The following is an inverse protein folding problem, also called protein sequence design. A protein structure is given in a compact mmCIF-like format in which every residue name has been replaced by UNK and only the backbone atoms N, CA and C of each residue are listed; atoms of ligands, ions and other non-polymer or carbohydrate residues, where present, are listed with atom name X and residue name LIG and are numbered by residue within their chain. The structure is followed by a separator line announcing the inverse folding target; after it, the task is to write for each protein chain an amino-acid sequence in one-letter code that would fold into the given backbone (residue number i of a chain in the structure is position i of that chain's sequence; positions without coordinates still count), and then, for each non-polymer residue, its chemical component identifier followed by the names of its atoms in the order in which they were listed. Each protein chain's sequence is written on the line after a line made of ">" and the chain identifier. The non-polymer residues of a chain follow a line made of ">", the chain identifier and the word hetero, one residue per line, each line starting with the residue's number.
data_IF_916701025985
#
_entry.id   IF_916701025985
#
_cell.length_a   1.000
_cell.length_b   1.000
_cell.length_c   1.000
_cell.angle_alpha   90.00
_cell.angle_beta   90.00
_cell.angle_gamma   90.00
#
_symmetry.space_group_name_H-M   'P 1'
#
loop_
_entity.id
_entity.type
_entity.pdbx_description
1 polymer ?
#
# COMPACT_ATOMS: atom_id res chain seq x y z
N UNK A 1 -1.98 11.04 -26.09
CA UNK A 1 -2.44 10.61 -24.93
C UNK A 1 -2.91 11.77 -24.30
N UNK A 2 -3.17 11.60 -23.30
CA UNK A 2 -3.12 12.74 -22.04
C UNK A 2 -2.08 11.95 -20.81
N UNK A 3 -1.57 12.49 -20.03
CA UNK A 3 -0.80 12.27 -18.80
C UNK A 3 -0.32 13.37 -18.31
N UNK A 4 -0.80 13.11 -16.88
CA UNK A 4 -0.08 14.06 -15.76
C UNK A 4 1.28 13.81 -15.37
N UNK A 5 2.08 14.49 -15.55
CA UNK A 5 3.97 14.61 -15.88
C UNK A 5 4.05 15.20 -14.55
N UNK A 6 4.70 14.57 -13.56
CA UNK A 6 5.14 15.25 -12.68
C UNK A 6 6.54 15.56 -12.89
N UNK A 7 6.86 17.04 -12.69
CA UNK A 7 8.03 17.85 -12.98
C UNK A 7 9.20 18.36 -11.90
N UNK A 8 8.87 17.98 -10.87
CA UNK A 8 9.63 18.62 -9.79
C UNK A 8 8.61 18.55 -8.50
N UNK A 9 9.43 19.21 -7.63
CA UNK A 9 8.37 19.71 -6.03
C UNK A 9 7.49 20.33 -6.58
N UNK A 10 5.89 20.05 -6.20
CA UNK A 10 4.70 20.96 -6.39
C UNK A 10 4.52 21.21 -7.38
N UNK A 11 5.11 20.62 -8.80
CA UNK A 11 4.91 20.72 -10.49
C UNK A 11 4.57 19.27 -10.85
N UNK A 12 3.31 19.36 -11.77
CA UNK A 12 2.56 18.31 -12.00
C UNK A 12 1.56 19.03 -12.82
N UNK A 13 1.81 18.90 -14.26
CA UNK A 13 0.92 19.23 -15.23
C UNK A 13 0.66 18.06 -16.11
N UNK A 14 -0.76 18.65 -17.08
CA UNK A 14 -1.23 17.41 -18.20
C UNK A 14 -0.81 17.69 -19.37
N UNK A 15 -0.26 17.06 -20.10
CA UNK A 15 0.66 16.94 -21.26
C UNK A 15 -0.41 15.51 -21.94
N UNK A 16 0.23 16.49 -23.21
CA UNK A 16 0.16 15.37 -24.49
C UNK A 16 1.18 14.46 -24.63
N UNK A 17 1.51 13.09 -24.18
CA UNK A 17 2.62 12.53 -24.17
C UNK A 17 2.24 11.06 -25.26
N UNK A 18 3.47 10.69 -26.16
CA UNK A 18 3.21 9.69 -26.94
C UNK A 18 2.45 8.57 -26.10
N UNK A 19 1.41 8.08 -26.93
CA UNK A 19 1.30 6.62 -26.72
C UNK A 19 2.21 5.53 -26.87
N UNK A 20 2.31 4.73 -25.56
CA UNK A 20 3.19 3.73 -25.65
C UNK A 20 2.57 2.50 -26.40
N UNK A 21 3.78 2.03 -27.10
CA UNK A 21 3.02 0.78 -27.44
C UNK A 21 4.29 -0.33 -27.31
N UNK A 22 3.62 -1.43 -27.43
CA UNK A 22 4.73 -3.18 -27.09
C UNK A 22 5.80 -2.57 -28.26
N UNK A 23 7.09 -2.67 -27.86
CA UNK A 23 8.57 -2.79 -28.61
C UNK A 23 9.70 -3.98 -28.34
N UNK A 24 9.08 -3.98 -26.88
CA UNK A 24 9.77 -5.51 -26.81
C UNK A 24 8.19 -7.05 -26.77
N UNK A 25 9.01 -8.32 -27.09
CA UNK A 25 7.91 -8.99 -27.56
C UNK A 25 7.48 -9.56 -26.71
N UNK A 26 7.58 -9.30 -25.26
CA UNK A 26 7.05 -9.20 -23.81
C UNK A 26 6.13 -8.70 -23.38
N UNK A 27 5.69 -7.53 -23.76
CA UNK A 27 5.31 -6.57 -23.92
C UNK A 27 3.84 -6.09 -24.06
N UNK A 28 3.05 -5.40 -22.99
CA UNK A 28 1.43 -5.34 -22.87
C UNK A 28 1.31 -3.88 -22.60
N UNK A 29 0.49 -3.37 -23.44
CA UNK A 29 -0.37 -2.01 -23.78
C UNK A 29 -1.28 -1.99 -22.80
N UNK A 30 -2.09 -1.24 -21.62
CA UNK A 30 -2.99 -1.43 -21.10
C UNK A 30 -3.49 0.18 -21.20
N UNK A 31 -4.98 0.18 -21.45
CA UNK A 31 -5.57 1.33 -21.24
C UNK A 31 -6.00 1.44 -19.85
N UNK A 32 -5.32 2.45 -19.04
CA UNK A 32 -5.90 2.24 -17.74
C UNK A 32 -7.52 2.76 -17.55
N UNK A 33 -8.01 2.47 -16.60
CA UNK A 33 -9.55 2.77 -16.14
C UNK A 33 -9.76 3.56 -15.49
N UNK A 34 -8.51 3.52 -14.56
CA UNK A 34 -8.15 3.60 -12.93
C UNK A 34 -6.86 3.77 -11.94
N UNK A 35 -6.61 4.59 -11.10
CA UNK A 35 -5.37 4.98 -10.43
C UNK A 35 -5.75 5.07 -8.93
N UNK A 36 -5.25 4.65 -8.05
CA UNK A 36 -5.24 4.74 -7.10
C UNK A 36 -4.33 5.72 -6.61
N UNK A 37 -4.21 7.04 -5.52
CA UNK A 37 -3.93 7.74 -5.17
C UNK A 37 -2.77 7.33 -3.63
N UNK A 38 -1.44 7.13 -3.68
CA UNK A 38 -1.06 6.62 -2.37
C UNK A 38 -0.46 7.67 -1.70
N UNK A 39 -0.04 7.47 -0.25
CA UNK A 39 0.85 8.73 0.37
C UNK A 39 2.35 8.75 -0.15
N UNK A 40 3.14 7.90 -0.74
CA UNK A 40 3.92 7.85 -1.92
C UNK A 40 3.82 9.22 -2.80
N UNK A 41 2.69 9.40 -3.23
CA UNK A 41 2.52 10.40 -4.37
C UNK A 41 2.72 11.61 -4.13
N UNK A 42 2.33 11.66 -2.79
CA UNK A 42 1.65 13.01 -1.75
C UNK A 42 3.56 13.40 -1.49
N UNK A 43 4.38 12.73 -0.49
CA UNK A 43 5.48 12.59 -0.41
C UNK A 43 6.54 12.85 -1.64
N UNK A 44 6.49 11.98 -2.81
CA UNK A 44 7.23 12.71 -4.25
C UNK A 44 6.31 14.31 -4.43
N UNK A 45 5.58 14.47 -4.16
CA UNK A 45 5.14 16.20 -5.25
C UNK A 45 5.81 17.01 -3.74
N UNK A 46 5.65 16.57 -2.51
CA UNK A 46 6.71 17.25 -1.25
C UNK A 46 7.90 17.19 -1.23
N UNK A 47 8.48 16.80 -2.13
CA UNK A 47 10.00 16.78 -2.39
C UNK A 47 10.46 15.87 -1.15
N UNK A 48 9.43 14.89 -0.49
CA UNK A 48 10.32 13.99 0.81
C UNK A 48 10.33 12.47 0.26
N UNK A 49 10.28 12.44 -0.77
CA UNK A 49 10.93 10.91 -1.32
C UNK A 49 11.58 10.73 -2.71
N UNK A 50 12.81 11.02 -2.87
CA UNK A 50 13.29 11.24 -3.70
C UNK A 50 14.12 10.01 -4.64
N UNK A 51 13.09 9.35 -4.86
CA UNK A 51 13.66 8.11 -5.40
C UNK A 51 13.66 8.20 -6.73
N UNK A 52 12.95 9.03 -7.79
CA UNK A 52 12.55 9.46 -8.75
C UNK A 52 12.94 10.62 -9.18
N UNK A 53 13.41 10.99 -10.56
CA UNK A 53 14.06 11.85 -11.21
C UNK A 53 12.47 12.19 -12.25
N UNK A 54 12.19 13.82 -12.35
CA UNK A 54 11.40 14.18 -13.05
C UNK A 54 12.06 14.55 -14.76
N UNK A 55 11.13 14.39 -15.65
CA UNK A 55 9.66 14.40 -15.92
C UNK A 55 9.46 12.92 -15.72
N UNK A 56 8.57 12.91 -14.95
CA UNK A 56 7.39 11.57 -15.02
C UNK A 56 6.05 11.20 -14.79
N UNK A 57 5.75 10.36 -15.71
CA UNK A 57 4.72 10.05 -15.27
C UNK A 57 4.16 9.32 -13.62
N UNK A 58 3.47 9.45 -12.84
CA UNK A 58 3.09 8.68 -11.46
C UNK A 58 2.37 7.90 -11.40
N UNK A 59 2.01 7.44 -10.09
CA UNK A 59 0.53 6.41 -9.77
C UNK A 59 1.20 4.99 -10.42
N UNK A 60 0.93 4.03 -9.17
CA UNK A 60 1.46 2.74 -8.87
C UNK A 60 0.17 1.59 -8.37
N UNK A 61 -0.68 3.00 -8.53
CA UNK A 61 -1.83 1.66 -8.11
C UNK A 61 -2.93 1.89 -8.95
N UNK A 62 -2.35 0.71 -9.96
CA UNK A 62 -3.44 0.84 -11.88
C UNK A 62 -4.20 -0.41 -12.00
N UNK A 63 -5.01 -0.26 -12.27
CA UNK A 63 -5.81 -1.55 -13.01
C UNK A 63 -6.37 -0.94 -14.57
N UNK A 64 -6.25 -1.91 -15.52
CA UNK A 64 -7.14 -1.66 -17.02
C UNK A 64 -7.39 -2.37 -17.30
N UNK A 65 -7.07 -2.50 -19.40
CA UNK A 65 -7.76 -3.48 -20.37
C UNK A 65 -6.95 -3.86 -21.16
N UNK A 66 -6.32 -4.52 -21.46
CA UNK A 66 -5.27 -4.86 -22.51
C UNK A 66 -5.78 -4.65 -23.46
N UNK A 67 -4.77 -3.92 -23.87
CA UNK A 67 -4.94 -3.18 -25.59
C UNK A 67 -4.51 -3.84 -26.83
N UNK A 68 -2.70 -3.64 -26.33
CA UNK A 68 -2.70 -4.31 -27.26
C UNK A 68 -1.02 -5.19 -26.74
N UNK A 69 -0.46 -6.66 -27.57
CA UNK A 69 0.56 -6.89 -26.40
C UNK A 69 1.66 -7.51 -27.59
N UNK A 70 2.65 -7.71 -27.08
CA UNK A 70 3.95 -8.08 -27.83
C UNK A 70 3.29 -9.75 -28.62
N UNK A 71 4.96 -10.11 -29.48
CA UNK A 71 4.52 -11.63 -29.95
C UNK A 71 4.59 -12.75 -29.06
N UNK A 72 5.51 -12.61 -27.80
CA UNK A 72 6.13 -13.61 -27.33
C UNK A 72 4.84 -13.77 -25.77
N UNK A 73 3.72 -12.45 -25.74
CA UNK A 73 2.64 -12.44 -24.76
C UNK A 73 1.89 -13.48 -24.62
N UNK A 74 1.34 -14.43 -23.74
CA UNK A 74 1.18 -15.64 -23.30
C UNK A 74 0.01 -15.89 -22.37
N UNK A 75 0.26 -15.21 -21.24
CA UNK A 75 -0.66 -14.68 -19.87
C UNK A 75 -1.63 -14.07 -20.04
N UNK A 76 -1.73 -12.87 -21.19
CA UNK A 76 -3.09 -11.98 -20.98
C UNK A 76 -3.37 -11.73 -22.62
N UNK A 77 -4.03 -11.81 -23.01
CA UNK A 77 -4.86 -10.90 -24.29
C UNK A 77 -5.41 -9.47 -24.56
N UNK A 78 -5.48 -9.01 -25.37
CA UNK A 78 -6.64 -8.21 -25.81
C UNK A 78 -8.02 -8.37 -25.64
N UNK A 79 -8.26 -7.20 -24.48
CA UNK A 79 -9.60 -7.11 -23.34
C UNK A 79 -9.48 -8.10 -22.49
N UNK A 80 -8.42 -8.38 -22.12
CA UNK A 80 -8.63 -8.95 -20.47
C UNK A 80 -8.19 -7.64 -19.51
N UNK A 81 -9.68 -7.95 -18.54
CA UNK A 81 -9.03 -6.94 -17.05
C UNK A 81 -7.47 -7.40 -16.31
N UNK A 82 -7.13 -6.42 -16.00
CA UNK A 82 -5.89 -6.46 -15.58
C UNK A 82 -5.40 -5.42 -14.50
N UNK A 83 -4.47 -5.46 -13.33
CA UNK A 83 -3.80 -4.75 -12.23
C UNK A 83 -2.60 -5.20 -12.77
N UNK A 84 -2.24 -3.77 -12.32
CA UNK A 84 -0.66 -3.83 -12.89
C UNK A 84 0.32 -3.50 -11.57
N UNK A 85 1.17 -4.89 -11.56
CA UNK A 85 2.89 -4.32 -10.82
C UNK A 85 3.13 -3.31 -10.90
N UNK A 86 3.75 -2.46 -10.34
CA UNK A 86 4.83 -1.37 -11.32
C UNK A 86 6.06 -2.39 -10.24
N UNK A 87 6.91 -1.74 -11.36
CA UNK A 87 8.51 -1.90 -10.50
C UNK A 87 9.10 -3.35 -11.39
N UNK A 88 9.85 -2.98 -12.62
CA UNK A 88 10.26 -4.12 -13.01
C UNK A 88 12.11 -4.33 -12.53
N UNK A 89 12.29 -5.69 -11.72
CA UNK A 89 13.84 -5.60 -11.55
C UNK A 89 15.04 -6.63 -12.50
N UNK A 90 15.64 -5.83 -12.47
CA UNK A 90 16.94 -6.01 -13.56
C UNK A 90 17.23 -7.77 -14.08
N UNK A 91 17.00 -8.59 -12.64
CA UNK A 91 17.44 -10.20 -12.58
C UNK A 91 18.44 -10.05 -12.86
N UNK A 92 19.67 -9.49 -12.94
CA UNK A 92 21.14 -9.81 -12.49
C UNK A 92 21.65 -9.12 -11.40
N UNK A 93 21.21 -8.74 -10.98
CA UNK A 93 21.96 -7.94 -9.32
C UNK A 93 22.16 -9.22 -8.41
N UNK A 94 23.03 -8.67 -7.44
CA UNK A 94 23.15 -9.73 -6.11
C UNK A 94 21.27 -9.80 -5.56
N UNK A 95 20.81 -8.72 -5.33
CA UNK A 95 19.54 -9.30 -4.74
C UNK A 95 18.54 -9.64 -5.42
N UNK A 96 18.80 -9.64 -6.59
CA UNK A 96 17.54 -10.25 -7.39
C UNK A 96 17.86 -11.68 -7.73
N UNK A 97 19.19 -11.96 -8.04
CA UNK A 97 19.34 -13.60 -7.73
C UNK A 97 19.72 -14.39 -6.83
N UNK A 98 19.58 -13.78 -5.48
CA UNK A 98 18.95 -13.71 -4.42
C UNK A 98 17.92 -13.94 -3.77
N UNK A 99 16.92 -13.93 -4.74
CA UNK A 99 15.30 -13.77 -4.60
C UNK A 99 14.93 -12.69 -3.73
N UNK A 100 15.62 -12.19 -3.48
CA UNK A 100 15.52 -10.47 -3.03
C UNK A 100 14.96 -9.38 -4.34
N UNK A 101 14.28 -9.52 -4.89
CA UNK A 101 14.35 -8.25 -6.53
C UNK A 101 13.44 -6.97 -5.74
N UNK A 102 13.00 -7.11 -4.79
CA UNK A 102 12.63 -5.66 -3.99
C UNK A 102 13.32 -4.96 -3.57
N UNK A 103 14.22 -5.35 -3.56
CA UNK A 103 15.75 -4.74 -3.21
C UNK A 103 17.04 -4.70 -4.52
N UNK A 104 16.18 -4.23 -5.74
CA UNK A 104 17.00 -4.19 -7.28
C UNK A 104 17.34 -2.96 -7.13
N UNK A 105 19.06 -2.75 -6.92
CA UNK A 105 19.41 -1.65 -7.35
C UNK A 105 19.36 -1.05 -8.20
N UNK A 106 18.99 -1.41 -9.75
CA UNK A 106 18.42 -0.75 -10.78
C UNK A 106 17.33 -1.28 -11.50
N UNK A 107 16.19 -1.23 -10.58
CA UNK A 107 15.13 -1.12 -10.45
C UNK A 107 14.31 -0.51 -11.81
N UNK A 108 13.70 -1.17 -12.79
CA UNK A 108 13.00 -0.05 -13.61
C UNK A 108 11.97 0.07 -13.63
N UNK A 109 11.08 1.51 -13.48
CA UNK A 109 10.17 2.05 -13.28
C UNK A 109 9.61 2.61 -14.64
N UNK A 110 8.40 1.72 -15.06
CA UNK A 110 7.66 1.82 -16.26
C UNK A 110 7.02 2.96 -15.90
N UNK A 111 6.48 3.98 -16.42
CA UNK A 111 5.36 4.96 -17.03
C UNK A 111 4.46 4.95 -15.80
N UNK A 112 3.78 5.30 -15.43
CA UNK A 112 2.69 5.33 -14.26
C UNK A 112 1.28 5.36 -14.65
N UNK A 113 -0.05 4.59 -13.91
CA UNK A 113 -0.82 4.84 -14.11
C UNK A 113 -1.94 6.51 -14.14
N UNK A 114 -1.32 7.24 -13.87
CA UNK A 114 -1.51 8.63 -14.03
C UNK A 114 -1.72 9.34 -15.86
N UNK A 115 -2.25 8.10 -16.55
CA UNK A 115 -2.19 8.36 -17.94
C UNK A 115 -3.26 7.55 -18.80
N UNK A 116 -4.00 7.77 -19.51
CA UNK A 116 -4.78 7.28 -20.61
C UNK A 116 -4.12 5.51 -20.63
N UNK A 117 -3.13 5.75 -21.22
CA UNK A 117 -2.20 3.99 -21.06
C UNK A 117 -1.19 3.98 -20.51
N UNK A 118 -0.24 3.10 -20.07
CA UNK A 118 0.78 2.14 -20.08
C UNK A 118 1.53 1.64 -20.90
N UNK A 119 2.40 1.30 -20.84
CA UNK A 119 3.22 -0.20 -21.29
C UNK A 119 4.03 -0.88 -20.35
N UNK A 120 4.21 -2.45 -19.52
CA UNK A 120 4.48 -2.66 -19.50
C UNK A 120 4.54 -4.37 -19.33
N UNK A 121 6.23 -5.03 -19.04
CA UNK A 121 5.98 -6.41 -19.35
C UNK A 121 5.01 -7.22 -18.56
N UNK A 122 4.66 -8.14 -19.89
CA UNK A 122 3.67 -9.26 -18.87
C UNK A 122 3.51 -9.95 -17.66
N UNK A 123 4.97 -10.04 -17.20
CA UNK A 123 4.90 -10.41 -15.84
C UNK A 123 4.60 -9.49 -14.42
N UNK A 124 4.19 -8.16 -15.20
CA UNK A 124 3.21 -7.18 -14.46
C UNK A 124 1.98 -6.83 -14.19
N UNK A 125 1.34 -7.49 -15.20
CA UNK A 125 0.07 -7.86 -15.37
C UNK A 125 -0.73 -8.98 -14.92
N UNK A 126 -1.60 -8.86 -13.91
CA UNK A 126 -2.50 -9.72 -13.39
C UNK A 126 -3.86 -9.96 -13.61
N UNK A 127 -4.49 -11.25 -14.43
CA UNK A 127 -5.74 -10.70 -14.57
C UNK A 127 -6.53 -10.81 -13.39
N UNK A 128 -7.42 -10.09 -13.36
CA UNK A 128 -8.66 -9.59 -12.23
C UNK A 128 -9.50 -10.93 -12.69
N UNK A 129 -10.24 -11.23 -11.24
CA UNK A 129 -11.50 -12.07 -11.43
C UNK A 129 -12.65 -11.16 -12.48
N UNK A 130 -13.70 -11.99 -12.59
CA UNK A 130 -14.70 -11.55 -13.22
C UNK A 130 -15.53 -10.81 -12.63
N UNK A 131 -16.67 -9.72 -12.81
CA UNK A 131 -17.48 -9.22 -11.79
C UNK A 131 -16.86 -8.11 -11.25
N UNK A 132 -15.49 -8.06 -10.73
CA UNK A 132 -15.00 -6.92 -10.34
C UNK A 132 -15.17 -6.03 -10.26
N UNK A 133 -15.54 -4.35 -9.30
CA UNK A 133 -15.39 -3.20 -9.63
C UNK A 133 -14.10 -2.86 -9.95
N UNK A 134 -13.73 -2.10 -10.88
CA UNK A 134 -12.47 -1.14 -11.33
C UNK A 134 -11.93 -0.56 -10.01
N UNK A 135 -12.78 0.25 -9.20
CA UNK A 135 -12.40 0.73 -8.08
C UNK A 135 -11.73 -0.19 -7.23
N UNK A 136 -12.43 -1.25 -6.65
CA UNK A 136 -12.16 -2.79 -5.84
C UNK A 136 -10.42 -3.18 -6.43
N UNK A 137 -10.55 -2.92 -7.61
CA UNK A 137 -9.87 -4.20 -8.32
C UNK A 137 -8.14 -2.81 -8.65
N UNK A 138 -8.60 -1.72 -7.87
CA UNK A 138 -7.51 -0.49 -7.96
C UNK A 138 -6.47 -1.32 -6.72
N UNK A 139 -7.42 -1.61 -5.69
CA UNK A 139 -6.66 -1.79 -4.22
C UNK A 139 -5.80 -3.21 -4.62
N UNK A 140 -5.80 -3.87 -5.44
CA UNK A 140 -4.60 -4.87 -5.65
C UNK A 140 -3.61 -4.75 -5.09
N UNK A 141 -2.64 -3.32 -5.42
CA UNK A 141 -1.60 -3.02 -5.20
C UNK A 141 -0.90 -2.75 -3.48
N UNK A 142 -2.00 -1.80 -2.89
CA UNK A 142 -2.30 -1.78 -1.40
C UNK A 142 -2.14 -3.07 -0.44
N UNK A 143 -3.34 -3.89 -1.24
CA UNK A 143 -3.67 -5.71 -0.36
C UNK A 143 -2.04 -6.51 -0.65
N UNK A 144 -1.80 -6.41 -1.54
CA UNK A 144 0.23 -6.40 -2.09
C UNK A 144 0.64 -6.06 -0.81
N UNK A 145 0.61 -5.29 -0.31
CA UNK A 145 1.71 -4.38 0.69
C UNK A 145 1.59 -5.19 2.19
N UNK A 146 0.24 -4.93 2.03
CA UNK A 146 -0.32 -5.90 3.40
C UNK A 146 0.08 -6.97 3.33
N UNK A 147 -0.27 -8.00 2.65
CA UNK A 147 0.25 -9.57 2.17
C UNK A 147 1.72 -9.63 2.52
N UNK A 148 2.32 -8.73 2.33
CA UNK A 148 3.83 -8.89 2.26
C UNK A 148 4.10 -8.90 3.87
N UNK A 149 3.35 -8.04 4.60
CA UNK A 149 3.72 -7.97 6.22
C UNK A 149 3.26 -9.64 7.18
N UNK A 150 1.96 -10.10 7.00
CA UNK A 150 2.03 -11.48 7.20
C UNK A 150 3.06 -12.42 6.73
N UNK A 151 3.51 -12.52 5.46
CA UNK A 151 4.33 -13.58 5.12
C UNK A 151 5.92 -13.09 6.49
N UNK A 152 6.04 -11.92 6.82
CA UNK A 152 7.24 -11.62 7.41
C UNK A 152 7.00 -12.09 8.95
N UNK A 153 5.45 -11.26 9.29
CA UNK A 153 5.41 -11.74 10.85
C UNK A 153 4.87 -13.19 11.56
N UNK A 154 4.38 -13.43 10.53
CA UNK A 154 3.83 -15.00 11.38
C UNK A 154 3.18 -15.32 12.22
N UNK A 155 2.27 -14.46 11.87
CA UNK A 155 0.71 -14.70 12.86
C UNK A 155 0.49 -15.87 13.64
N UNK A 156 0.37 -15.83 14.22
CA UNK A 156 -0.09 -16.96 15.39
C UNK A 156 -1.76 -16.73 15.55
N UNK A 157 -2.51 -18.03 15.55
CA UNK A 157 -4.25 -17.59 15.92
C UNK A 157 -4.34 -17.52 16.97
N UNK A 158 -5.18 -16.70 17.62
CA UNK A 158 -5.54 -16.32 18.82
C UNK A 158 -5.12 -15.30 19.55
N UNK A 159 -4.31 -15.09 19.11
CA UNK A 159 -3.22 -13.34 19.70
C UNK A 159 -4.35 -12.45 19.39
N UNK A 160 -4.19 -11.39 19.90
CA UNK A 160 -4.62 -10.11 19.47
C UNK A 160 -3.53 -8.57 19.13
N UNK A 161 -3.76 -7.98 18.39
CA UNK A 161 -3.15 -6.86 17.44
C UNK A 161 -3.03 -5.54 17.82
N UNK A 162 -2.20 -4.91 18.01
CA UNK A 162 -2.71 -3.17 17.88
C UNK A 162 -2.30 -2.88 16.02
N UNK A 163 -3.27 -2.10 15.71
CA UNK A 163 -2.65 -1.29 14.54
C UNK A 163 -2.81 0.05 14.41
N UNK A 164 -2.13 0.83 14.74
CA UNK A 164 -2.09 2.32 15.12
C UNK A 164 -2.54 3.04 13.37
N UNK A 165 -3.68 3.29 13.40
CA UNK A 165 -4.16 4.38 12.43
C UNK A 165 -5.09 3.22 11.56
N UNK A 166 -6.22 3.84 11.44
CA UNK A 166 -7.38 3.16 10.66
C UNK A 166 -7.22 3.82 8.49
N UNK A 167 -6.43 4.40 8.15
CA UNK A 167 -6.06 4.54 7.24
C UNK A 167 -6.30 3.01 6.00
N UNK A 168 -6.18 3.06 4.69
CA UNK A 168 -6.31 2.01 4.10
C UNK A 168 -5.74 1.15 4.20
N UNK A 169 -4.27 1.45 4.57
CA UNK A 169 -3.67 0.02 4.63
C UNK A 169 -3.95 -0.56 6.32
N UNK A 170 -3.81 0.46 7.21
CA UNK A 170 -4.67 -0.26 8.59
C UNK A 170 -6.02 -1.14 8.36
N UNK A 171 -7.11 -0.74 7.40
CA UNK A 171 -8.07 -1.31 7.52
C UNK A 171 -8.45 -2.71 6.31
N UNK A 172 -7.34 -2.62 5.61
CA UNK A 172 -7.19 -3.91 4.50
C UNK A 172 -5.85 -4.76 5.80
N UNK A 173 -4.92 -4.25 6.44
CA UNK A 173 -4.58 -5.07 7.79
C UNK A 173 -5.37 -5.82 8.31
N UNK A 174 -6.21 -4.77 9.15
CA UNK A 174 -7.12 -5.53 9.81
C UNK A 174 -7.89 -6.52 9.43
N UNK A 175 -8.33 -6.57 8.24
CA UNK A 175 -9.06 -8.19 8.04
C UNK A 175 -8.28 -8.85 7.84
N UNK A 176 -6.94 -8.65 7.13
CA UNK A 176 -6.10 -9.58 6.23
C UNK A 176 -6.05 -10.47 7.96
N UNK A 177 -5.60 -9.59 9.10
CA UNK A 177 -5.05 -10.06 10.47
C UNK A 177 -6.49 -11.19 11.07
N UNK A 178 -7.63 -10.70 10.91
CA UNK A 178 -8.73 -11.65 11.50
C UNK A 178 -8.68 -12.52 10.71
N UNK A 179 -8.60 -12.76 9.10
CA UNK A 179 -8.83 -13.96 8.39
C UNK A 179 -7.60 -14.41 8.40
N UNK A 180 -5.99 -14.07 9.37
CA UNK A 180 -5.33 -15.14 9.50
C UNK A 180 -5.48 -15.85 10.83
N UNK A 181 -6.54 -15.39 11.74
CA UNK A 181 -6.82 -16.30 12.88
C UNK A 181 -6.78 -15.06 14.39
N UNK A 182 -6.02 -14.16 14.21
CA UNK A 182 -6.34 -12.67 14.94
C UNK A 182 -7.59 -13.09 15.65
N UNK A 183 -8.00 -12.85 16.96
CA UNK A 183 -9.05 -12.79 17.66
C UNK A 183 -9.47 -11.65 17.74
N UNK A 184 -8.91 -10.74 18.34
CA UNK A 184 -8.88 -9.15 18.05
C UNK A 184 -8.35 -8.54 17.30
N UNK A 185 -8.61 -7.43 16.53
CA UNK A 185 -7.61 -5.91 15.87
C UNK A 185 -8.12 -4.80 16.76
N UNK A 186 -7.48 -4.13 17.24
CA UNK A 186 -7.68 -3.06 17.93
C UNK A 186 -6.99 -2.13 17.18
N UNK A 187 -7.70 -1.29 16.66
CA UNK A 187 -7.20 -0.04 15.93
C UNK A 187 -7.13 1.43 16.62
N UNK A 188 -6.05 1.92 16.93
CA UNK A 188 -5.69 3.59 17.43
C UNK A 188 -6.34 4.64 16.06
N UNK A 189 -7.19 5.35 16.11
CA UNK A 189 -7.80 5.98 14.76
C UNK A 189 -8.12 7.35 15.76
N UNK A 190 -7.79 8.70 15.19
CA UNK A 190 -8.03 9.61 15.91
C UNK A 190 -9.62 10.24 15.09
N UNK A 191 -9.54 10.25 13.82
CA UNK A 191 -10.85 10.33 13.29
C UNK A 191 -12.12 9.23 13.17
N UNK A 192 -12.80 10.15 13.55
CA UNK A 192 -14.12 9.71 13.61
C UNK A 192 -14.80 9.14 12.07
N UNK A 193 -14.93 9.65 11.20
CA UNK A 193 -15.36 8.90 10.25
C UNK A 193 -14.80 7.48 9.93
N UNK A 194 -12.75 7.34 9.75
CA UNK A 194 -12.43 6.23 9.40
C UNK A 194 -12.44 5.16 11.20
N UNK A 195 -12.78 5.67 11.78
CA UNK A 195 -13.25 4.90 13.06
C UNK A 195 -14.21 3.94 12.84
N UNK A 196 -15.76 4.63 12.25
CA UNK A 196 -16.75 4.18 11.77
C UNK A 196 -16.19 3.30 10.32
N UNK A 197 -15.43 2.84 9.56
CA UNK A 197 -14.71 2.41 8.45
C UNK A 197 -13.81 1.02 9.13
N UNK A 198 -13.81 1.21 10.29
CA UNK A 198 -12.69 0.37 11.28
C UNK A 198 -13.63 -0.70 11.71
N UNK A 199 -14.85 -0.35 12.21
CA UNK A 199 -15.89 -1.05 12.54
C UNK A 199 -16.52 -2.04 11.96
N UNK A 200 -16.16 -1.40 10.39
CA UNK A 200 -17.03 -1.91 9.58
C UNK A 200 -16.31 -3.02 8.24
N UNK A 201 -15.18 -2.88 8.74
CA UNK A 201 -13.82 -3.98 8.40
C UNK A 201 -13.53 -4.78 9.15
N UNK A 202 -14.48 -4.66 10.50
CA UNK A 202 -14.25 -5.67 11.63
C UNK A 202 -13.26 -6.13 12.75
N UNK A 203 -12.86 -4.51 12.91
CA UNK A 203 -11.64 -3.76 14.15
C UNK A 203 -12.55 -3.25 14.89
N UNK A 204 -11.86 -3.27 16.46
CA UNK A 204 -12.28 -2.37 17.38
C UNK A 204 -11.81 -1.13 17.59
N UNK A 205 -11.84 0.13 17.02
CA UNK A 205 -11.70 1.12 17.22
C UNK A 205 -11.19 2.00 18.64
N UNK A 206 -10.51 2.59 18.70
CA UNK A 206 -10.38 3.47 19.67
C UNK A 206 -9.89 4.93 19.05
N UNK A 207 -10.00 6.09 20.03
CA UNK A 207 -9.99 7.48 19.77
C UNK A 207 -8.79 7.90 20.60
N UNK A 208 -7.29 7.87 20.42
CA UNK A 208 -6.14 8.03 21.50
C UNK A 208 -6.18 9.11 21.95
N UNK A 209 -7.32 10.13 21.45
CA UNK A 209 -7.36 11.26 22.10
C UNK A 209 -8.19 11.41 23.42
N UNK A 210 -9.50 10.49 23.42
CA UNK A 210 -10.29 10.63 24.69
C UNK A 210 -10.23 9.56 25.47
N UNK A 211 -9.66 8.29 24.86
CA UNK A 211 -9.27 6.97 25.93
C UNK A 211 -7.89 6.95 25.81
N UNK A 212 -7.59 6.50 27.25
CA UNK A 212 -6.12 6.07 27.63
C UNK A 212 -6.26 4.62 26.60
N UNK A 213 -5.48 5.03 24.97
CA UNK A 213 -4.98 3.03 24.90
C UNK A 213 -4.40 2.01 25.41
N UNK A 214 -3.52 2.88 26.53
CA UNK A 214 -3.00 1.76 27.59
C UNK A 214 -3.88 0.82 28.72
N UNK A 215 -4.54 1.27 29.50
CA UNK A 215 -5.08 1.27 30.04
C UNK A 215 -6.42 -0.09 28.88
N UNK A 216 -7.08 0.75 27.72
CA UNK A 216 -7.42 -0.07 27.20
C UNK A 216 -6.98 -1.94 26.80
N UNK A 217 -5.80 -1.56 25.96
CA UNK A 217 -5.34 -2.84 25.64
C UNK A 217 -5.08 -3.76 26.86
N UNK A 218 -4.35 -3.20 28.05
CA UNK A 218 -4.11 -3.85 28.99
C UNK A 218 -5.81 -4.52 29.51
N UNK A 219 -6.84 -3.96 29.77
CA UNK A 219 -8.07 -4.82 29.91
C UNK A 219 -8.60 -5.40 28.87
N UNK A 220 -7.98 -5.51 27.28
CA UNK A 220 -8.51 -6.46 26.53
C UNK A 220 -7.67 -7.38 26.26
N UNK A 221 -6.47 -7.53 26.81
CA UNK A 221 -5.22 -8.55 26.97
C UNK A 221 -4.63 -9.03 28.44
N UNK A 222 -5.67 -9.16 29.31
CA UNK A 222 -5.62 -9.57 30.57
C UNK A 222 -4.77 -8.86 31.46
N UNK A 223 -3.73 -8.03 31.24
CA UNK A 223 -2.82 -7.06 31.68
C UNK A 223 -1.58 -7.21 30.66
N UNK A 224 -1.24 -7.94 29.60
CA UNK A 224 -0.02 -8.89 29.07
C UNK A 224 0.26 -7.70 28.07
N UNK A 225 -0.82 -7.19 27.42
CA UNK A 225 -0.56 -6.15 26.08
C UNK A 225 -0.54 -7.19 24.68
N UNK A 226 -0.82 -6.38 23.62
CA UNK A 226 -0.73 -6.85 22.05
C UNK A 226 0.23 -7.78 21.73
N UNK A 227 0.21 -9.10 20.77
CA UNK A 227 1.13 -10.14 20.67
C UNK A 227 2.19 -8.98 19.38
N UNK A 228 0.72 -7.95 18.53
CA UNK A 228 1.88 -7.44 17.68
C UNK A 228 1.24 -6.36 17.82
N UNK A 229 1.88 -4.90 17.35
CA UNK A 229 1.37 -3.78 17.34
C UNK A 229 2.45 -3.21 15.85
N UNK A 230 1.60 -2.82 14.89
CA UNK A 230 1.75 -2.64 13.33
C UNK A 230 1.42 -0.76 13.11
N UNK A 231 2.21 -0.20 13.27
CA UNK A 231 2.89 1.05 12.53
C UNK A 231 2.22 1.04 11.53
N UNK A 232 1.01 1.86 11.16
CA UNK A 232 0.52 2.06 9.91
C UNK A 232 0.42 3.79 9.04
N UNK A 233 1.19 4.88 10.35
CA UNK A 233 0.76 6.22 10.04
C UNK A 233 1.94 6.32 9.79
N UNK A 234 3.32 6.03 9.90
CA UNK A 234 4.62 6.64 9.31
C UNK A 234 5.37 7.61 10.80
N UNK A 235 5.04 7.69 11.35
CA UNK A 235 5.41 8.58 12.77
C UNK A 235 6.44 8.13 13.59
N UNK A 236 7.25 8.61 13.96
CA UNK A 236 8.47 8.15 14.86
C UNK A 236 7.68 7.86 16.10
N UNK A 237 6.85 8.76 17.16
CA UNK A 237 6.28 8.78 17.83
C UNK A 237 5.26 7.42 18.36
N UNK A 238 4.66 7.14 17.29
CA UNK A 238 3.84 5.97 17.13
C UNK A 238 4.97 4.76 17.71
N UNK A 239 6.01 4.35 16.33
CA UNK A 239 7.03 3.63 16.74
C UNK A 239 7.18 3.22 18.38
N UNK A 240 7.71 4.82 19.42
CA UNK A 240 7.92 4.25 20.25
C UNK A 240 6.98 4.19 21.12
N UNK A 241 5.24 4.53 21.06
CA UNK A 241 4.38 3.94 21.59
C UNK A 241 4.21 2.28 21.82
N UNK A 242 4.10 2.08 20.36
CA UNK A 242 4.08 0.55 19.94
C UNK A 242 5.23 -0.20 20.66
N UNK A 243 6.19 0.22 20.79
CA UNK A 243 7.36 -0.45 21.50
C UNK A 243 7.47 -1.11 23.47
N UNK A 244 6.66 0.47 23.45
CA UNK A 244 5.89 0.40 24.97
C UNK A 244 4.69 -0.01 25.12
N UNK A 245 3.97 -0.15 24.43
CA UNK A 245 2.44 -1.23 24.13
C UNK A 245 2.20 -2.66 24.09
N UNK A 246 3.16 -2.93 23.29
CA UNK A 246 3.67 -4.31 22.83
C UNK A 246 4.01 -5.17 24.08
N UNK A 247 3.35 -6.79 24.04
CA UNK A 247 3.76 -7.57 25.55
C UNK A 247 5.51 -8.07 25.18
N UNK A 248 5.23 -8.37 26.21
CA UNK A 248 6.88 -9.66 26.35
C UNK A 248 7.08 -10.46 24.91
N UNK A 249 7.65 -10.90 24.81
CA UNK A 249 8.12 -11.66 23.28
C UNK A 249 7.29 -10.98 21.89
N UNK A 250 7.31 -9.56 21.83
CA UNK A 250 5.80 -9.13 21.65
C UNK A 250 6.88 -8.97 19.73
N UNK A 251 6.37 -8.31 18.97
CA UNK A 251 6.66 -7.85 17.72
C UNK A 251 5.81 -6.71 17.32
N UNK A 252 6.98 -5.54 16.78
CA UNK A 252 6.20 -4.13 16.49
C UNK A 252 6.71 -4.25 15.09
N UNK A 253 5.78 -3.98 14.12
CA UNK A 253 6.14 -3.71 12.54
C UNK A 253 5.89 -2.40 12.34
N UNK A 254 6.90 -2.07 11.63
CA UNK A 254 6.77 -0.39 10.45
C UNK A 254 6.29 -0.61 9.43
N UNK A 255 5.18 0.17 9.01
CA UNK A 255 4.82 -0.24 8.00
C UNK A 255 4.23 1.35 7.35
N UNK A 256 4.13 1.84 7.97
CA UNK A 256 3.89 3.77 7.89
C UNK A 256 5.46 4.26 6.83
N UNK A 257 4.97 5.09 6.02
CA UNK A 257 6.36 5.61 5.50
C UNK A 257 6.94 7.14 6.41
N UNK A 258 7.60 7.18 6.87
CA UNK A 258 7.75 8.06 7.75
C UNK A 258 8.87 9.11 7.29
N UNK A 259 8.94 10.55 7.68
CA UNK A 259 9.69 11.56 6.91
C UNK A 259 11.22 10.63 7.02
N UNK A 260 12.01 10.96 5.90
CA UNK A 260 13.46 10.66 6.07
C UNK A 260 14.52 10.91 7.15
N UNK A 261 13.70 12.09 7.71
CA UNK A 261 14.45 12.88 9.14
C UNK A 261 14.16 12.71 9.99
N UNK A 262 13.31 11.94 9.99
CA UNK A 262 12.22 11.02 11.45
C UNK A 262 13.22 10.05 12.03
N UNK A 263 13.56 10.60 13.40
CA UNK A 263 14.23 10.48 14.63
C UNK A 263 13.03 9.67 16.12
N UNK A 264 13.01 7.80 15.81
CA UNK A 264 12.31 7.49 17.00
C UNK A 264 13.46 6.93 18.16
N UNK A 265 13.17 7.86 19.39
CA UNK A 265 13.97 7.10 20.61
C UNK A 265 13.52 5.78 21.43
N UNK A 266 14.45 4.69 21.30
CA UNK A 266 14.48 3.66 21.64
C UNK A 266 15.37 3.17 22.71
N UNK A 267 15.28 2.71 23.90
CA UNK A 267 15.76 2.62 25.21
C UNK A 267 16.29 0.85 24.58
N UNK A 268 17.35 0.98 24.30
CA UNK A 268 17.79 -0.27 24.56
C UNK A 268 17.93 -1.49 25.53
N UNK A 269 17.74 -1.70 26.41
CA UNK A 269 17.15 -2.20 27.38
C UNK A 269 15.80 -2.49 27.27
N UNK A 270 15.05 -1.92 26.79
CA UNK A 270 13.71 -1.71 27.01
C UNK A 270 13.50 -3.25 25.57
N UNK A 271 14.14 -3.32 24.68
CA UNK A 271 13.82 -4.33 23.71
C UNK A 271 14.86 -5.80 24.57
N UNK A 272 15.49 -5.70 25.01
CA UNK A 272 16.71 -6.90 25.47
C UNK A 272 15.59 -7.32 27.11
N UNK A 273 14.92 -6.42 27.80
CA UNK A 273 14.30 -6.58 28.92
C UNK A 273 12.43 -7.59 28.08
N UNK A 274 12.11 -7.00 27.33
CA UNK A 274 10.85 -7.54 26.74
C UNK A 274 11.00 -8.55 25.83
N UNK A 275 12.25 -8.67 25.42
CA UNK A 275 12.87 -9.52 23.73
C UNK A 275 12.04 -9.44 22.85
N UNK A 276 12.00 -8.02 22.56
CA UNK A 276 11.25 -7.61 21.49
C UNK A 276 11.67 -7.74 19.79
N UNK A 277 10.81 -7.92 18.96
CA UNK A 277 11.16 -7.92 17.63
C UNK A 277 10.68 -6.18 17.05
N UNK A 278 11.91 -5.71 16.23
CA UNK A 278 11.05 -4.63 15.56
C UNK A 278 11.39 -5.04 14.13
N UNK A 279 10.26 -5.38 13.37
CA UNK A 279 10.24 -5.72 11.90
C UNK A 279 9.79 -4.35 11.09
N UNK A 280 10.17 -4.43 9.59
CA UNK A 280 9.53 -3.64 8.41
C UNK A 280 9.66 -4.75 6.93
N UNK A 281 8.74 -4.05 6.15
CA UNK A 281 9.00 -4.32 4.72
C UNK A 281 9.35 -3.52 3.69
N UNK A 282 10.14 -3.54 2.83
CA UNK A 282 9.98 -2.48 1.70
C UNK A 282 9.31 -3.18 0.46
N UNK A 283 8.28 -2.83 -0.24
CA UNK A 283 7.60 -3.00 -1.41
C UNK A 283 6.62 -4.61 -0.78
N UNK A 284 6.29 -5.02 -1.96
CA UNK A 284 5.48 -6.45 -1.77
C UNK A 284 5.69 -7.59 -3.18
N UNK A 285 7.41 -8.07 -3.03
CA UNK A 285 7.57 -9.69 -3.67
C UNK A 285 6.79 -10.35 -3.90
N UNK A 286 6.35 -11.02 -4.64
CA UNK A 286 5.78 -12.33 -4.91
C UNK A 286 4.11 -12.44 -4.21
N UNK A 287 3.79 -10.91 -3.80
CA UNK A 287 2.29 -10.85 -3.38
C UNK A 287 1.39 -10.70 -4.06
N UNK A 288 1.37 -9.92 -5.25
CA UNK A 288 0.58 -9.05 -5.89
C UNK A 288 -0.22 -10.08 -6.92
N UNK A 289 0.23 -11.48 -7.21
CA UNK A 289 -1.18 -12.54 -7.35
C UNK A 289 -1.90 -13.13 -6.55
N UNK A 290 -1.32 -12.78 -5.47
CA UNK A 290 -2.35 -13.72 -4.18
C UNK A 290 -2.99 -11.96 -3.81
N UNK A 291 -2.81 -10.98 -3.80
CA UNK A 291 -3.65 -9.78 -3.53
C UNK A 291 -4.82 -9.99 -3.99
N UNK A 292 -4.39 -9.93 -5.89
CA UNK A 292 -5.45 -9.95 -6.74
C UNK A 292 -6.90 -11.70 -6.47
N UNK A 293 -6.02 -12.09 -5.70
CA UNK A 293 -7.00 -13.23 -5.17
C UNK A 293 -8.10 -13.30 -3.89
N UNK A 294 -7.60 -12.19 -3.40
CA UNK A 294 -7.76 -12.06 -1.58
C UNK A 294 -8.96 -10.45 -2.13
N UNK A 295 -9.04 -9.60 -3.24
CA UNK A 295 -9.93 -8.74 -3.55
C UNK A 295 -11.48 -8.97 -3.28
N UNK A 296 -11.56 -10.17 -4.05
CA UNK A 296 -13.63 -10.53 -3.57
C UNK A 296 -13.57 -11.09 -2.15
N UNK A 297 -12.93 -10.98 -1.25
CA UNK A 297 -13.03 -11.91 0.21
C UNK A 297 -13.18 -10.94 1.23
N UNK A 298 -12.44 -9.47 0.48
CA UNK A 298 -12.28 -8.63 1.60
C UNK A 298 -13.66 -7.11 1.52
N UNK A 299 -13.20 -6.40 2.37
CA UNK A 299 -14.88 -5.02 2.25
C UNK A 299 -13.80 -4.13 2.19
N UNK A 300 -13.90 -3.93 0.97
CA UNK A 300 -13.03 -2.99 0.73
C UNK A 300 -13.60 -1.58 0.14
N UNK A 301 -15.19 -1.79 -0.42
CA UNK A 301 -16.39 -0.63 -0.61
C UNK A 301 -15.96 0.57 0.49
N UNK A 302 -15.76 0.17 1.78
CA UNK A 302 -15.83 1.47 2.23
C UNK A 302 -14.63 2.28 2.23
N UNK A 303 -13.67 1.56 2.07
CA UNK A 303 -12.37 2.75 2.18
C UNK A 303 -12.23 3.06 0.72
N UNK A 304 -13.23 3.59 -0.04
CA UNK A 304 -13.38 3.93 -1.42
C UNK A 304 -13.62 5.29 -1.25
N UNK A 305 -13.37 6.33 -1.95
CA UNK A 305 -13.42 7.83 -1.15
C UNK A 305 -14.08 8.63 -2.60
N UNK A 306 -12.93 9.87 -2.83
CA UNK A 306 -13.16 11.01 -3.71
C UNK A 306 -12.84 10.08 -5.18
N UNK A 307 -13.31 10.47 -6.40
CA UNK A 307 -13.06 10.13 -7.42
C UNK A 307 -12.79 11.83 -8.67
N UNK A 308 -11.26 11.63 -9.32
CA UNK A 308 -11.27 13.00 -9.82
C UNK A 308 -11.20 12.42 -11.42
N UNK A 309 -10.99 13.27 -11.74
CA UNK A 309 -10.55 12.94 -13.28
C UNK A 309 -8.69 13.30 -13.48
N UNK A 310 -8.39 12.81 -14.86
CA UNK A 310 -6.85 12.70 -15.18
C UNK A 310 -6.45 13.92 -14.93
N UNK A 311 -7.36 15.16 -15.61
CA UNK A 311 -6.87 16.73 -16.09
C UNK A 311 -7.08 17.24 -13.80
N UNK A 312 -7.23 16.49 -13.40
CA UNK A 312 -7.63 17.04 -11.57
C UNK A 312 -6.14 16.12 -10.57
N UNK A 313 -5.06 15.18 -11.32
CA UNK A 313 -4.45 14.31 -10.65
C UNK A 313 -3.88 14.99 -9.37
N UNK A 314 -3.38 16.49 -9.76
CA UNK A 314 -2.66 16.80 -8.56
C UNK A 314 -3.30 17.57 -7.48
N UNK A 315 -4.68 17.76 -7.77
CA UNK A 315 -5.63 17.65 -6.43
C UNK A 315 -6.03 16.88 -5.78
N UNK A 316 -5.98 15.73 -6.49
CA UNK A 316 -6.45 14.42 -6.12
C UNK A 316 -5.24 14.01 -5.08
N UNK A 317 -3.64 13.64 -5.64
CA UNK A 317 -2.96 13.59 -4.62
C UNK A 317 -2.94 14.68 -3.69
N UNK A 318 -3.10 16.18 -3.79
CA UNK A 318 -3.50 17.21 -2.53
C UNK A 318 -4.48 16.68 -1.27
N UNK A 319 -5.76 16.24 -1.72
CA UNK A 319 -6.81 15.74 -0.89
C UNK A 319 -6.81 14.78 -0.47
N UNK A 320 -6.09 13.69 -0.86
CA UNK A 320 -5.20 12.77 -0.16
C UNK A 320 -4.44 13.37 1.36
N UNK A 321 -3.91 13.93 1.07
CA UNK A 321 -2.51 14.91 1.93
C UNK A 321 -3.46 15.76 3.12
N UNK A 322 -4.62 15.62 2.57
CA UNK A 322 -5.36 16.22 3.54
C UNK A 322 -6.31 15.56 4.09
N UNK A 323 -6.41 14.60 4.04
CA UNK A 323 -6.94 13.32 4.98
C UNK A 323 -8.68 13.33 4.22
N UNK A 324 -9.03 13.78 3.33
CA UNK A 324 -10.10 13.73 2.30
C UNK A 324 -10.95 12.36 2.06
N UNK A 325 -10.28 11.46 2.21
CA UNK A 325 -10.69 9.75 1.78
C UNK A 325 -9.99 8.96 2.16
N UNK A 326 -9.51 8.02 2.29
CA UNK A 326 -8.85 6.30 2.89
C UNK A 326 -8.33 6.00 1.43
N UNK A 327 -9.09 6.29 0.35
CA UNK A 327 -8.58 5.96 -1.33
C UNK A 327 -9.23 6.76 -1.89
N UNK A 328 -8.40 7.66 -2.83
CA UNK A 328 -8.57 8.32 -3.91
C UNK A 328 -8.31 7.78 -5.22
N UNK A 329 -9.03 7.79 -5.94
CA UNK A 329 -9.16 7.24 -7.65
C UNK A 329 -9.16 8.48 -8.44
N UNK A 330 -7.80 8.45 -9.94
CA UNK A 330 -7.76 9.02 -10.81
C UNK A 330 -8.46 8.30 -12.44
N UNK A 331 -9.48 8.96 -12.51
CA UNK A 331 -9.86 8.09 -13.60
C UNK A 331 -9.37 8.78 -15.51
N UNK A 332 -8.47 8.11 -15.67
CA UNK A 332 -8.27 9.15 -17.17
C UNK A 332 -9.27 8.69 -18.16
#
# INVERSE_FOLDING_TARGET
>A
MKAAVWKGIQQMDIEDWPVPTPKDPSDVQVKVVACGVCGTDVHILEGKFPIFTPPRILGHEYVGTVAAVGSSVTRVKVGDRVAVEQGLPCDRCYFCRDGREHLCNSRYAHPGGYAEYTCVAERMCHRLPDGLSWEVAALAEPVACVLRILDIVKIRSGDIALVQGGGAIGCILTQLLLHSGICKVIVSEPVEHRRKIVEAVGGIPVDPRTQDLAAFLKKETNGLGPEYVFECVGKAALLEEGIELVQKGGTVFVMGVADPEGIAKVRPFRLFEKELKILSAYMRPYTFHRAVRWLPYLTLKPLLGLEFPLEETKAAIHALGQSKGLKILVKP
#
